data_IF_943770204247
#
_entry.id   IF_943770204247
#
_cell.length_a   1.000
_cell.length_b   1.000
_cell.length_c   1.000
_cell.angle_alpha   90.00
_cell.angle_beta   90.00
_cell.angle_gamma   90.00
#
_symmetry.space_group_name_H-M   'P 1'
#
loop_
_entity.id
_entity.type
_entity.pdbx_description
1 polymer ?
#
# COMPACT_ATOMS: atom_id res chain seq x y z
N UNK A 1 -7.18 17.06 -29.39
CA UNK A 1 -6.97 15.93 -30.91
C UNK A 1 -5.60 16.13 -31.00
N UNK A 2 -4.59 15.02 -31.39
CA UNK A 2 -3.08 14.89 -31.58
C UNK A 2 -2.53 15.99 -32.23
N UNK A 3 -3.44 16.76 -32.79
CA UNK A 3 -2.80 18.12 -33.50
C UNK A 3 -2.44 19.12 -32.68
N UNK A 4 -3.25 19.07 -31.78
CA UNK A 4 -3.86 20.55 -30.52
C UNK A 4 -2.35 19.82 -29.56
N UNK A 5 -2.00 18.80 -29.28
CA UNK A 5 -0.96 18.46 -28.40
C UNK A 5 0.52 18.40 -29.02
N UNK A 6 0.26 18.30 -30.43
CA UNK A 6 1.73 18.41 -31.13
C UNK A 6 1.86 20.08 -31.19
N UNK A 7 0.72 21.20 -31.15
CA UNK A 7 1.09 22.55 -30.78
C UNK A 7 1.69 23.05 -29.61
N UNK A 8 1.49 21.96 -28.44
CA UNK A 8 1.94 22.63 -27.57
C UNK A 8 2.25 21.50 -26.97
N UNK A 9 3.71 21.11 -26.75
CA UNK A 9 4.14 19.98 -25.84
C UNK A 9 4.74 20.15 -24.98
N UNK A 10 4.52 19.63 -23.90
CA UNK A 10 5.06 20.09 -22.35
C UNK A 10 6.59 19.85 -22.18
N UNK A 11 7.11 18.90 -22.66
CA UNK A 11 8.48 18.58 -23.28
C UNK A 11 8.98 18.70 -24.52
N UNK A 12 8.89 20.10 -25.10
CA UNK A 12 9.36 20.60 -26.17
C UNK A 12 10.93 19.28 -27.00
N UNK A 13 10.46 18.81 -27.95
CA UNK A 13 11.89 18.22 -28.59
C UNK A 13 13.02 19.40 -29.26
N UNK A 14 13.82 18.74 -29.16
CA UNK A 14 15.14 19.76 -29.65
C UNK A 14 15.58 19.23 -30.38
N UNK A 15 15.95 18.22 -31.37
CA UNK A 15 16.69 18.02 -32.34
C UNK A 15 15.99 18.46 -33.91
N UNK A 16 15.21 19.90 -34.15
CA UNK A 16 14.89 19.76 -34.79
C UNK A 16 13.55 19.38 -35.68
N UNK A 17 14.20 19.16 -37.28
CA UNK A 17 13.26 18.15 -38.24
C UNK A 17 14.03 16.63 -38.09
N UNK A 18 14.60 16.42 -37.32
CA UNK A 18 15.26 15.40 -36.91
C UNK A 18 14.15 14.30 -36.44
N UNK A 19 13.83 12.95 -36.80
CA UNK A 19 12.59 12.60 -35.88
C UNK A 19 13.25 11.37 -34.86
N UNK A 20 12.77 11.29 -34.34
CA UNK A 20 12.99 9.22 -33.36
C UNK A 20 14.01 8.57 -34.15
N UNK A 21 13.49 7.93 -35.72
CA UNK A 21 14.13 7.07 -35.84
C UNK A 21 15.60 6.87 -36.66
N UNK A 22 15.46 8.74 -36.96
CA UNK A 22 17.00 9.04 -37.53
C UNK A 22 18.10 9.33 -36.18
N UNK A 23 17.14 9.95 -34.89
CA UNK A 23 17.88 9.82 -33.80
C UNK A 23 18.79 8.46 -33.49
N UNK A 24 17.87 7.73 -33.39
CA UNK A 24 18.55 6.26 -33.00
C UNK A 24 19.35 5.86 -34.01
N UNK A 25 19.41 5.77 -35.49
CA UNK A 25 20.21 5.76 -36.14
C UNK A 25 21.81 6.29 -35.62
N UNK A 26 21.82 7.84 -35.24
CA UNK A 26 22.74 8.48 -35.52
C UNK A 26 23.20 8.55 -34.09
N UNK A 27 22.66 7.63 -32.82
CA UNK A 27 23.37 7.85 -32.14
C UNK A 27 24.01 5.98 -31.73
N UNK A 28 23.13 5.56 -32.11
CA UNK A 28 24.53 3.93 -32.49
C UNK A 28 25.26 3.80 -33.58
N UNK A 29 25.23 5.16 -34.61
CA UNK A 29 26.23 5.32 -35.63
C UNK A 29 27.14 5.79 -34.34
N UNK A 30 27.22 6.71 -33.75
CA UNK A 30 27.95 7.43 -32.79
C UNK A 30 28.96 6.57 -31.25
N UNK A 31 27.74 5.75 -31.11
CA UNK A 31 28.18 4.68 -30.18
C UNK A 31 29.16 3.41 -30.79
N UNK A 32 28.90 3.55 -31.96
CA UNK A 32 29.32 2.30 -32.25
C UNK A 32 28.86 0.81 -31.59
N UNK A 33 27.84 1.16 -31.22
CA UNK A 33 26.90 -0.15 -30.53
C UNK A 33 26.33 -1.08 -31.71
N UNK A 34 26.83 -2.75 -31.35
CA UNK A 34 26.23 -3.02 -31.95
C UNK A 34 24.77 -3.70 -31.64
N UNK A 35 24.46 -2.99 -30.68
CA UNK A 35 22.67 -3.52 -30.27
C UNK A 35 21.63 -2.16 -31.36
N UNK A 36 20.88 -3.64 -32.07
CA UNK A 36 19.39 -3.33 -33.08
C UNK A 36 18.33 -2.30 -32.74
N UNK A 37 18.33 -1.66 -31.27
CA UNK A 37 17.38 -0.58 -30.77
C UNK A 37 17.12 -0.17 -29.47
N UNK A 38 17.57 1.16 -29.67
CA UNK A 38 17.64 1.74 -28.17
C UNK A 38 16.57 1.62 -27.46
N UNK A 39 16.42 1.73 -25.93
CA UNK A 39 15.49 1.52 -25.05
C UNK A 39 14.56 3.10 -25.17
N UNK A 40 13.56 3.14 -24.96
CA UNK A 40 12.61 4.44 -25.37
C UNK A 40 12.89 5.86 -24.30
N UNK A 41 13.05 4.93 -23.43
CA UNK A 41 13.72 6.39 -22.57
C UNK A 41 15.01 6.90 -22.64
N UNK A 42 15.86 6.26 -23.15
CA UNK A 42 17.47 6.94 -23.62
C UNK A 42 17.26 7.48 -24.77
N UNK A 43 16.03 7.14 -25.58
CA UNK A 43 15.74 7.79 -26.95
C UNK A 43 14.96 9.46 -26.95
N UNK A 44 14.01 9.06 -26.08
CA UNK A 44 13.35 10.36 -25.23
C UNK A 44 14.62 11.06 -24.80
N UNK A 45 15.29 10.98 -23.73
CA UNK A 45 16.07 12.02 -23.12
C UNK A 45 16.60 12.09 -23.70
N UNK A 46 17.87 11.97 -24.84
CA UNK A 46 18.49 12.76 -26.07
C UNK A 46 17.46 13.44 -26.86
N UNK A 47 16.26 13.20 -27.39
CA UNK A 47 15.16 13.81 -27.76
C UNK A 47 15.33 15.91 -27.30
N UNK A 48 15.83 15.90 -25.87
CA UNK A 48 14.97 16.85 -25.23
C UNK A 48 16.96 18.01 -24.86
N UNK A 49 17.93 16.85 -25.25
CA UNK A 49 19.07 17.92 -24.84
C UNK A 49 19.10 18.71 -26.39
N UNK A 50 19.63 20.20 -25.65
CA UNK A 50 20.50 21.29 -26.35
C UNK A 50 21.35 20.89 -28.12
N UNK A 51 21.58 21.66 -28.43
CA UNK A 51 22.70 21.79 -29.09
C UNK A 51 24.38 21.75 -28.17
N UNK A 52 23.76 22.35 -27.43
CA UNK A 52 25.04 23.20 -26.22
C UNK A 52 24.70 22.06 -25.10
N UNK A 53 24.06 20.96 -25.37
CA UNK A 53 23.97 19.97 -23.97
C UNK A 53 23.18 20.25 -23.03
N UNK A 54 22.64 21.05 -22.83
CA UNK A 54 21.64 21.81 -21.83
C UNK A 54 20.27 21.17 -21.52
N UNK A 55 19.96 20.65 -21.05
CA UNK A 55 18.70 20.53 -20.27
C UNK A 55 17.73 20.92 -19.03
N UNK A 56 16.89 21.02 -19.41
CA UNK A 56 15.37 21.79 -18.79
C UNK A 56 15.26 21.20 -17.25
N UNK A 57 15.44 22.18 -16.12
CA UNK A 57 15.31 21.90 -14.91
C UNK A 57 14.38 20.73 -14.92
N UNK A 58 13.00 21.38 -15.37
CA UNK A 58 11.60 20.76 -15.36
C UNK A 58 11.93 19.35 -15.89
N UNK A 59 12.19 18.41 -16.98
CA UNK A 59 12.69 17.27 -16.97
C UNK A 59 13.50 16.80 -16.25
N UNK A 60 14.65 17.15 -15.53
CA UNK A 60 15.47 16.26 -14.59
C UNK A 60 14.99 15.19 -13.68
N UNK A 61 13.45 15.56 -13.07
CA UNK A 61 12.69 14.52 -12.11
C UNK A 61 12.87 13.29 -12.91
N UNK A 62 12.41 13.69 -14.56
CA UNK A 62 11.61 12.26 -15.29
C UNK A 62 13.14 11.66 -15.45
N UNK A 63 14.45 12.45 -15.56
CA UNK A 63 15.57 11.34 -16.11
C UNK A 63 15.81 10.81 -14.94
N UNK A 64 15.77 11.24 -13.26
CA UNK A 64 16.48 10.71 -12.58
C UNK A 64 15.33 9.47 -12.11
N UNK A 65 13.95 9.49 -12.36
CA UNK A 65 12.75 8.39 -12.18
C UNK A 65 12.94 7.06 -13.22
N UNK A 66 13.45 7.67 -14.90
CA UNK A 66 13.82 6.76 -15.63
C UNK A 66 15.08 5.89 -15.13
N UNK A 67 16.08 6.45 -14.56
CA UNK A 67 17.28 5.37 -14.27
C UNK A 67 16.83 5.04 -12.88
N UNK A 68 15.97 5.36 -11.99
CA UNK A 68 15.45 4.53 -10.87
C UNK A 68 14.82 3.50 -11.23
N UNK A 69 13.77 3.53 -12.25
CA UNK A 69 12.91 2.84 -12.72
C UNK A 69 13.38 1.41 -13.46
N UNK A 70 14.65 1.75 -14.37
CA UNK A 70 15.67 1.04 -15.57
C UNK A 70 16.34 0.33 -14.49
N UNK A 71 16.91 0.70 -12.98
CA UNK A 71 17.55 -0.40 -12.56
C UNK A 71 16.32 -1.42 -11.24
N UNK A 72 15.43 -0.61 -10.78
CA UNK A 72 14.60 -1.74 -10.07
C UNK A 72 13.79 -2.28 -10.93
N UNK A 73 13.84 -2.69 -12.47
CA UNK A 73 13.07 -3.76 -13.32
C UNK A 73 13.51 -5.27 -13.57
N UNK A 74 14.45 -5.67 -12.43
CA UNK A 74 15.17 -6.60 -12.42
C UNK A 74 14.04 -7.39 -11.50
N UNK A 75 13.60 -7.09 -10.97
CA UNK A 75 12.28 -8.00 -10.10
C UNK A 75 11.13 -8.35 -10.73
N UNK A 76 10.47 -9.46 -10.87
CA UNK A 76 9.63 -10.09 -11.44
C UNK A 76 7.98 -9.61 -11.27
N UNK A 77 7.83 -8.95 -10.70
CA UNK A 77 6.33 -8.13 -10.47
C UNK A 77 5.49 -6.93 -10.90
N UNK A 78 6.33 -6.47 -11.57
CA UNK A 78 5.83 -5.29 -12.53
C UNK A 78 4.24 -5.58 -13.26
N UNK A 79 3.54 -5.69 -12.41
CA UNK A 79 1.90 -6.22 -13.09
C UNK A 79 1.19 -5.21 -14.08
N UNK A 80 1.76 -4.40 -14.23
CA UNK A 80 1.69 -3.14 -15.07
C UNK A 80 2.58 -2.85 -16.34
N UNK A 81 1.80 -3.18 -17.35
CA UNK A 81 2.69 -3.30 -19.07
C UNK A 81 2.74 -1.82 -19.49
N UNK A 82 3.60 -1.28 -18.55
CA UNK A 82 4.26 -0.17 -19.23
C UNK A 82 5.43 0.59 -19.51
N UNK A 83 5.96 0.60 -20.11
CA UNK A 83 7.61 1.49 -20.23
C UNK A 83 7.85 2.13 -19.35
N UNK A 84 9.13 2.23 -19.17
CA UNK A 84 9.52 3.06 -18.19
C UNK A 84 9.79 4.26 -18.60
N UNK A 85 9.38 4.71 -19.53
CA UNK A 85 9.27 6.13 -19.82
C UNK A 85 7.85 6.69 -19.46
N UNK A 86 6.88 5.78 -19.86
CA UNK A 86 5.47 6.08 -19.53
C UNK A 86 5.24 5.72 -17.99
N UNK A 87 5.61 5.17 -17.36
CA UNK A 87 5.98 5.26 -15.84
C UNK A 87 6.44 6.50 -15.36
N UNK A 88 7.57 6.62 -15.73
CA UNK A 88 8.11 8.39 -15.44
C UNK A 88 7.82 9.51 -15.60
N UNK A 89 6.75 9.48 -16.71
CA UNK A 89 5.88 10.58 -16.87
C UNK A 89 4.76 10.36 -16.09
N UNK A 90 4.23 9.54 -15.84
CA UNK A 90 2.81 9.10 -14.92
C UNK A 90 1.72 9.55 -16.19
N UNK A 91 2.02 8.79 -17.34
CA UNK A 91 0.87 9.27 -18.80
C UNK A 91 0.78 7.83 -19.20
N UNK A 92 -0.74 7.27 -19.34
CA UNK A 92 -0.56 6.15 -20.06
C UNK A 92 -0.20 6.53 -21.67
N UNK A 93 0.11 5.49 -22.28
CA UNK A 93 0.61 5.17 -23.61
C UNK A 93 -0.41 5.01 -24.49
N UNK A 94 -0.53 5.64 -25.94
CA UNK A 94 -1.88 4.96 -26.76
C UNK A 94 -2.21 3.78 -27.47
N UNK A 95 -3.04 3.50 -27.58
CA UNK A 95 -3.12 2.25 -28.37
C UNK A 95 -2.15 2.54 -29.88
N UNK A 96 -1.28 1.08 -30.17
CA UNK A 96 -0.21 1.43 -31.60
C UNK A 96 0.97 2.69 -31.18
N UNK A 97 1.53 3.21 -30.24
CA UNK A 97 2.04 4.49 -30.17
C UNK A 97 3.35 4.07 -29.00
N UNK A 98 4.47 3.57 -29.26
CA UNK A 98 5.65 3.53 -28.07
C UNK A 98 6.10 5.43 -28.02
N UNK A 99 6.00 5.89 -26.63
CA UNK A 99 6.28 7.21 -26.54
C UNK A 99 8.36 7.45 -26.71
N UNK A 100 8.77 8.30 -27.55
CA UNK A 100 10.08 8.34 -27.62
C UNK A 100 10.71 7.08 -28.76
N UNK A 101 9.72 6.62 -29.46
CA UNK A 101 10.26 5.92 -30.59
C UNK A 101 9.74 5.98 -31.96
N UNK A 102 8.64 6.84 -32.15
CA UNK A 102 8.59 7.76 -33.43
C UNK A 102 7.26 7.29 -33.39
N UNK A 103 6.54 7.69 -35.13
CA UNK A 103 5.19 6.84 -35.42
C UNK A 103 5.67 5.24 -36.29
N UNK A 104 4.70 4.28 -36.01
CA UNK A 104 4.36 3.27 -36.10
C UNK A 104 5.52 2.18 -35.58
N UNK A 105 6.04 2.56 -34.36
CA UNK A 105 6.27 1.97 -33.12
C UNK A 105 5.72 1.54 -32.35
N UNK A 106 4.91 0.33 -32.22
CA UNK A 106 3.59 -0.35 -31.18
C UNK A 106 4.38 -1.00 -29.66
N UNK A 107 3.87 -0.97 -28.74
CA UNK A 107 4.67 -1.41 -27.77
C UNK A 107 5.03 -3.08 -27.75
N UNK A 108 3.73 -3.92 -28.58
CA UNK A 108 3.88 -5.25 -29.47
C UNK A 108 5.23 -5.25 -30.31
N UNK A 109 5.52 -4.20 -30.55
CA UNK A 109 6.61 -4.52 -31.40
C UNK A 109 8.07 -4.25 -30.86
N UNK A 110 8.08 -3.57 -29.77
CA UNK A 110 9.08 -2.89 -29.36
C UNK A 110 9.48 -4.05 -27.97
N UNK A 111 8.59 -4.12 -26.71
CA UNK A 111 8.32 -4.99 -25.74
C UNK A 111 8.07 -7.37 -26.54
N UNK A 112 8.82 -7.74 -26.75
CA UNK A 112 8.38 -9.05 -26.87
C UNK A 112 7.41 -9.58 -25.83
N UNK A 113 6.72 -9.27 -25.56
CA UNK A 113 5.40 -9.37 -23.97
C UNK A 113 4.99 -10.24 -24.91
N UNK A 114 4.80 -11.56 -23.87
CA UNK A 114 3.66 -12.62 -24.99
C UNK A 114 2.84 -12.03 -24.28
N UNK A 115 1.69 -11.82 -25.75
CA UNK A 115 0.25 -11.73 -25.62
C UNK A 115 -0.16 -12.13 -24.17
N UNK A 116 -0.98 -11.15 -23.19
CA UNK A 116 -1.45 -11.48 -22.24
C UNK A 116 -2.62 -12.45 -22.56
N UNK A 117 -2.79 -13.97 -22.52
CA UNK A 117 -4.27 -14.49 -23.10
C UNK A 117 -5.03 -14.29 -22.37
N UNK A 118 -6.46 -13.40 -22.60
CA UNK A 118 -7.27 -13.16 -22.12
C UNK A 118 -7.87 -14.35 -21.14
N UNK A 119 -8.02 -14.11 -19.67
CA UNK A 119 -8.26 -15.25 -18.92
C UNK A 119 -9.33 -16.48 -19.95
N UNK A 120 -9.53 -17.67 -19.37
CA UNK A 120 -10.35 -18.13 -20.22
C UNK A 120 -11.35 -18.06 -19.26
N UNK A 121 -12.69 -18.23 -19.66
CA UNK A 121 -13.95 -18.82 -18.57
C UNK A 121 -14.00 -19.45 -17.51
N UNK A 122 -13.24 -20.91 -18.01
CA UNK A 122 -12.80 -21.34 -16.74
C UNK A 122 -12.12 -20.48 -15.45
N UNK A 123 -11.12 -20.38 -15.85
CA UNK A 123 -10.46 -19.31 -15.35
C UNK A 123 -11.29 -18.34 -14.62
N UNK A 124 -11.69 -17.90 -15.24
CA UNK A 124 -12.85 -16.77 -14.57
C UNK A 124 -13.40 -17.68 -13.09
N UNK A 125 -14.06 -18.65 -14.05
CA UNK A 125 -14.97 -19.31 -12.69
C UNK A 125 -14.34 -19.61 -11.45
N UNK A 126 -13.25 -20.09 -11.57
CA UNK A 126 -12.28 -20.35 -10.69
C UNK A 126 -11.97 -19.34 -9.66
N UNK A 127 -11.78 -18.61 -10.05
CA UNK A 127 -11.33 -17.01 -9.98
C UNK A 127 -12.58 -16.31 -8.62
N UNK A 128 -13.61 -16.46 -9.49
CA UNK A 128 -14.74 -16.09 -9.03
C UNK A 128 -15.13 -17.19 -7.95
N UNK A 129 -15.25 -18.60 -8.00
CA UNK A 129 -14.98 -19.37 -6.75
C UNK A 129 -14.13 -19.15 -5.33
N UNK A 130 -13.21 -18.92 -5.70
CA UNK A 130 -12.00 -18.65 -5.12
C UNK A 130 -12.50 -17.24 -3.72
N UNK A 131 -12.94 -16.30 -4.72
CA UNK A 131 -13.64 -14.68 -3.94
C UNK A 131 -14.51 -14.77 -3.17
N UNK A 132 -15.49 -16.07 -3.66
CA UNK A 132 -16.94 -16.45 -3.40
C UNK A 132 -16.84 -17.46 -2.15
N UNK A 133 -15.86 -17.72 -2.37
CA UNK A 133 -15.11 -18.89 -0.59
C UNK A 133 -14.62 -18.08 0.39
N UNK A 134 -13.73 -17.24 -0.06
CA UNK A 134 -12.92 -16.04 1.02
C UNK A 134 -14.08 -15.17 1.34
N UNK A 135 -14.79 -14.97 0.46
CA UNK A 135 -15.79 -13.62 1.14
C UNK A 135 -17.02 -14.76 2.51
N UNK A 136 -17.02 -15.90 1.70
CA UNK A 136 -17.63 -16.99 2.94
C UNK A 136 -17.40 -16.77 3.90
N UNK A 137 -15.50 -17.24 4.24
CA UNK A 137 -14.92 -17.37 5.34
C UNK A 137 -15.02 -16.12 6.20
N UNK A 138 -14.89 -15.00 5.76
CA UNK A 138 -14.53 -13.32 6.15
C UNK A 138 -15.95 -13.92 6.93
N UNK A 139 -17.21 -13.71 6.40
CA UNK A 139 -18.46 -13.84 7.26
C UNK A 139 -18.45 -14.57 8.38
N UNK A 140 -18.10 -15.83 8.00
CA UNK A 140 -18.22 -17.11 9.11
C UNK A 140 -17.41 -16.18 10.09
N UNK A 141 -16.10 -15.67 10.07
CA UNK A 141 -15.26 -15.00 10.69
C UNK A 141 -15.62 -14.29 11.59
N UNK A 142 -16.15 -13.30 10.77
CA UNK A 142 -16.97 -11.80 11.27
C UNK A 142 -18.56 -12.45 12.45
N UNK A 143 -19.24 -13.55 12.34
CA UNK A 143 -20.17 -13.88 13.10
C UNK A 143 -19.45 -14.77 13.99
N UNK A 144 -18.46 -15.11 14.25
CA UNK A 144 -17.54 -16.02 15.42
C UNK A 144 -17.10 -14.45 16.37
N UNK A 145 -16.35 -13.48 15.42
CA UNK A 145 -16.29 -12.43 16.02
C UNK A 145 -17.54 -11.61 16.67
N UNK A 146 -18.69 -11.74 16.01
CA UNK A 146 -19.71 -10.92 16.95
C UNK A 146 -20.48 -11.73 17.98
N UNK A 147 -20.36 -13.37 17.34
CA UNK A 147 -20.88 -14.19 18.60
C UNK A 147 -19.76 -14.72 20.07
N UNK A 148 -18.56 -13.79 20.00
CA UNK A 148 -17.48 -14.04 21.23
C UNK A 148 -17.75 -12.36 21.89
N UNK A 149 -18.32 -11.28 20.91
CA UNK A 149 -18.66 -10.31 21.48
C UNK A 149 -20.46 -10.71 22.23
N UNK A 150 -21.06 -11.36 21.74
CA UNK A 150 -22.47 -11.51 22.39
C UNK A 150 -22.43 -12.69 23.34
N UNK A 151 -21.45 -13.14 23.43
CA UNK A 151 -21.24 -14.19 24.72
C UNK A 151 -20.23 -13.69 25.63
N UNK A 152 -19.67 -12.52 25.63
CA UNK A 152 -18.83 -11.42 26.38
C UNK A 152 -19.96 -10.97 26.68
N UNK A 153 -21.27 -10.13 26.22
CA UNK A 153 -22.30 -9.42 26.60
C UNK A 153 -23.29 -10.26 27.42
N UNK A 154 -23.43 -11.84 27.04
CA UNK A 154 -24.80 -12.10 27.32
C UNK A 154 -23.89 -12.91 28.92
N UNK A 155 -23.48 -12.93 29.20
CA UNK A 155 -22.19 -13.19 30.89
C UNK A 155 -22.69 -11.52 31.47
N UNK A 156 -23.39 -10.32 30.45
CA UNK A 156 -23.61 -9.22 31.51
C UNK A 156 -25.35 -8.99 31.85
N UNK A 157 -25.75 -9.51 30.71
CA UNK A 157 -27.16 -9.26 30.93
C UNK A 157 -28.18 -10.15 30.94
N UNK A 158 -27.97 -11.33 31.79
CA UNK A 158 -28.86 -12.50 32.52
C UNK A 158 -28.42 -12.19 34.21
N UNK A 159 -28.18 -10.66 34.94
CA UNK A 159 -28.64 -10.41 35.91
C UNK A 159 -28.76 -8.92 36.07
N UNK A 160 -30.69 -9.19 35.73
CA UNK A 160 -31.50 -8.22 36.76
C UNK A 160 -31.75 -8.02 38.14
N UNK A 161 -30.22 -8.67 38.64
CA UNK A 161 -30.09 -8.13 39.90
C UNK A 161 -28.18 -7.77 39.50
N UNK A 162 -28.43 -6.33 39.94
CA UNK A 162 -27.22 -5.37 39.64
C UNK A 162 -26.19 -5.92 40.66
N UNK A 163 -25.53 -6.70 40.83
CA UNK A 163 -24.13 -7.24 41.06
C UNK A 163 -23.79 -7.82 40.42
N UNK A 164 -22.52 -7.68 39.46
CA UNK A 164 -21.30 -8.96 38.94
C UNK A 164 -20.37 -8.30 40.05
N UNK A 165 -20.58 -9.44 41.16
CA UNK A 165 -19.76 -9.89 42.14
C UNK A 165 -18.51 -10.16 41.20
N UNK A 166 -17.34 -9.04 40.83
CA UNK A 166 -15.94 -9.55 39.90
C UNK A 166 -15.05 -9.77 41.44
N UNK A 167 -15.22 -9.98 42.22
CA UNK A 167 -14.28 -10.05 43.39
C UNK A 167 -13.89 -12.07 42.98
N UNK A 168 -15.10 -12.92 42.53
CA UNK A 168 -15.17 -14.27 42.85
C UNK A 168 -13.79 -14.31 41.55
N UNK A 169 -13.63 -13.64 40.56
CA UNK A 169 -12.80 -13.94 39.03
C UNK A 169 -11.16 -13.89 40.02
N UNK A 170 -10.81 -12.93 40.66
CA UNK A 170 -9.58 -12.88 41.15
C UNK A 170 -9.30 -13.87 42.54
N UNK A 171 -8.34 -14.41 42.70
CA UNK A 171 -7.51 -15.04 43.84
C UNK A 171 -7.54 -13.48 44.85
N UNK A 172 -8.14 -13.91 46.52
CA UNK A 172 -7.92 -12.92 47.19
C UNK A 172 -6.50 -12.86 47.15
N UNK A 173 -5.89 -11.44 47.76
CA UNK A 173 -4.55 -11.09 47.49
C UNK A 173 -4.35 -9.88 46.53
N UNK A 174 -2.96 -9.98 46.29
CA UNK A 174 -2.02 -9.26 44.99
C UNK A 174 -1.90 -10.33 43.41
N UNK A 175 -2.55 -10.20 42.55
CA UNK A 175 -2.39 -11.21 41.59
C UNK A 175 -1.79 -10.18 39.88
N UNK A 176 -1.18 -10.84 39.46
CA UNK A 176 -0.40 -9.84 38.12
C UNK A 176 -1.56 -9.78 37.09
N UNK A 177 -1.77 -9.06 36.92
CA UNK A 177 -2.76 -8.58 35.41
C UNK A 177 -2.01 -7.84 33.93
N UNK A 178 -2.42 -7.99 32.84
CA UNK A 178 -2.82 -7.26 32.04
C UNK A 178 -3.56 -6.16 31.32
N UNK A 179 -3.01 -4.87 30.93
CA UNK A 179 -4.22 -3.85 30.61
C UNK A 179 -4.39 -3.58 29.56
N UNK A 180 -5.85 -3.31 28.86
CA UNK A 180 -6.31 -3.85 27.52
C UNK A 180 -6.80 -2.25 27.73
N UNK A 181 -7.16 -1.83 26.15
CA UNK A 181 -8.08 -0.55 25.61
C UNK A 181 -9.95 -1.94 25.72
N UNK A 182 -10.65 -1.14 25.72
CA UNK A 182 -12.05 -1.69 25.74
C UNK A 182 -11.72 -1.80 23.76
N UNK A 183 -13.16 -1.94 23.49
CA UNK A 183 -13.69 -2.65 22.04
C UNK A 183 -13.61 -0.75 21.67
N UNK A 184 -13.44 -0.66 20.44
CA UNK A 184 -12.53 -1.68 19.45
C UNK A 184 -11.53 -2.31 19.11
N UNK A 185 -10.18 -1.38 19.60
CA UNK A 185 -8.83 -1.91 19.49
C UNK A 185 -8.49 -3.10 20.27
N UNK A 186 -9.01 -3.51 21.60
CA UNK A 186 -8.54 -4.82 22.34
C UNK A 186 -7.13 -4.14 22.55
N UNK A 187 -6.62 -3.58 23.01
CA UNK A 187 -4.88 -3.00 22.17
C UNK A 187 -4.36 -3.12 23.88
N UNK A 188 -3.52 -4.29 24.56
CA UNK A 188 -2.31 -3.94 25.30
C UNK A 188 -1.36 -2.81 25.56
N UNK A 189 -2.00 -2.10 26.68
CA UNK A 189 -1.38 -1.09 26.70
C UNK A 189 -0.37 -1.00 28.01
N UNK A 190 -0.31 -2.02 29.00
CA UNK A 190 0.10 -2.34 30.27
C UNK A 190 -0.34 -3.39 30.80
N UNK A 191 0.93 -3.60 31.98
CA UNK A 191 1.05 -4.59 32.74
C UNK A 191 1.06 -4.04 34.72
N UNK A 192 0.15 -4.66 35.39
CA UNK A 192 0.21 -4.15 36.48
C UNK A 192 -0.26 -5.16 37.26
N UNK A 193 -0.79 -4.91 38.65
CA UNK A 193 -1.53 -6.12 39.63
C UNK A 193 -2.56 -5.23 40.17
N UNK A 194 -3.77 -6.34 40.49
CA UNK A 194 -4.71 -6.11 41.01
C UNK A 194 -4.65 -6.69 42.77
N UNK A 195 -5.35 -5.95 43.34
CA UNK A 195 -5.58 -5.73 44.72
C UNK A 195 -6.96 -6.10 44.92
N UNK A 196 -6.97 -7.44 45.37
CA UNK A 196 -8.32 -7.98 45.74
C UNK A 196 -8.36 -8.29 46.93
N UNK A 197 -8.29 -7.34 47.61
CA UNK A 197 -8.04 -7.25 49.21
C UNK A 197 -9.30 -6.64 49.78
N UNK A 198 -10.09 -7.41 50.87
CA UNK A 198 -11.17 -6.61 51.42
C UNK A 198 -11.25 -5.84 52.03
N UNK A 199 -11.66 -4.46 51.81
CA UNK A 199 -11.95 -3.40 52.79
C UNK A 199 -10.33 -2.17 51.64
N UNK A 200 -10.46 -2.61 51.19
CA UNK A 200 -9.48 -1.71 49.88
C UNK A 200 -10.19 0.12 49.69
N UNK A 201 -9.48 0.82 50.32
CA UNK A 201 -9.85 2.07 49.96
C UNK A 201 -9.08 3.01 49.06
N UNK A 202 -9.95 3.38 47.89
CA UNK A 202 -9.33 4.88 46.78
C UNK A 202 -9.48 5.86 47.40
N UNK A 203 -8.76 6.59 48.06
CA UNK A 203 -8.74 8.06 48.33
C UNK A 203 -9.55 8.16 49.63
N UNK A 204 -9.36 6.87 50.80
CA UNK A 204 -10.23 6.62 51.87
C UNK A 204 -11.72 7.06 51.85
N UNK A 205 -12.35 6.47 50.41
CA UNK A 205 -13.37 6.00 50.43
C UNK A 205 -13.26 4.30 49.87
N UNK A 206 -14.59 3.46 50.30
CA UNK A 206 -14.57 2.16 49.50
C UNK A 206 -14.98 2.21 48.28
N UNK A 207 -14.14 1.19 47.22
CA UNK A 207 -14.27 0.74 46.05
C UNK A 207 -15.92 0.49 45.77
N UNK A 208 -16.25 1.42 44.66
CA UNK A 208 -18.01 0.69 43.86
C UNK A 208 -17.76 -1.21 43.71
N UNK A 209 -19.00 -1.30 44.32
CA UNK A 209 -19.13 -2.95 43.58
C UNK A 209 -18.91 -2.94 42.64
N UNK A 210 -18.26 -3.72 41.91
CA UNK A 210 -17.58 -4.58 40.30
C UNK A 210 -16.18 -3.31 40.20
N UNK A 211 -15.50 -2.52 41.39
CA UNK A 211 -14.95 -1.87 40.95
C UNK A 211 -13.25 -2.67 41.73
N UNK A 212 -12.19 -2.20 40.86
CA UNK A 212 -11.23 -2.98 41.48
C UNK A 212 -9.76 -2.25 41.68
N UNK A 213 -8.61 -2.29 42.40
CA UNK A 213 -7.68 -1.73 42.58
C UNK A 213 -6.56 -2.05 42.21
N UNK A 214 -5.99 -1.19 40.36
CA UNK A 214 -4.91 -1.58 39.67
C UNK A 214 -3.56 -0.84 40.15
N UNK A 215 -2.14 -1.49 40.47
CA UNK A 215 -1.59 -0.34 40.33
C UNK A 215 -0.40 -0.74 38.81
N UNK A 216 -0.30 -0.37 37.85
CA UNK A 216 0.27 -0.06 37.02
C UNK A 216 1.83 -0.37 37.10
N UNK A 217 2.17 -1.18 36.97
CA UNK A 217 3.58 -1.69 36.82
C UNK A 217 4.99 -0.94 35.88
N UNK A 218 4.37 -1.48 34.25
CA UNK A 218 4.72 -1.48 33.40
C UNK A 218 4.21 -0.53 32.15
N UNK A 219 4.20 0.13 31.34
CA UNK A 219 3.81 0.56 30.83
C UNK A 219 3.88 0.17 29.12
N UNK A 220 3.39 -0.02 28.32
CA UNK A 220 4.05 -1.12 26.95
C UNK A 220 3.57 0.50 25.61
N UNK A 221 2.30 1.09 26.04
CA UNK A 221 2.26 2.03 25.02
C UNK A 221 1.35 3.79 25.71
N UNK A 222 2.81 4.70 25.97
CA UNK A 222 2.47 5.70 25.96
C UNK A 222 1.86 6.71 25.27
N UNK A 223 1.02 5.86 24.15
CA UNK A 223 0.21 7.29 23.61
C UNK A 223 -1.11 6.77 23.81
N UNK A 224 -1.55 6.01 24.84
CA UNK A 224 -2.51 5.15 24.87
C UNK A 224 -2.81 6.45 26.35
N UNK A 225 -4.37 7.15 25.74
CA UNK A 225 -4.99 7.78 26.49
C UNK A 225 -5.76 6.73 27.55
N UNK A 226 -5.11 7.09 28.89
CA UNK A 226 -6.00 6.32 30.01
C UNK A 226 -7.46 7.51 30.43
N UNK A 227 -7.91 7.00 31.08
CA UNK A 227 -9.28 7.62 31.58
C UNK A 227 -8.27 8.36 33.11
N UNK A 228 -8.71 9.54 33.61
CA UNK A 228 -7.93 9.78 34.41
C UNK A 228 -9.13 9.83 35.20
N UNK A 229 -8.98 9.19 36.76
CA UNK A 229 -9.57 8.73 37.84
C UNK A 229 -10.25 9.93 38.70
#
# INVERSE_FOLDING_TARGET
TNRERASNPTYAYKKGRLGYARLEEKILDETKSDATSLPPHVLWKEARVGKDGTVRDDVQHIYDECETLSQSISTAEDQENRSVLSRALNVLEYPGRVRGKGHGCTPTSLYKNPRRRNPSNQEVMETLQALQAQVLQLQKDNERYRCMEKCSSQLKETSEKASIDCQNKFPEGISSCQLYLSSPTYRLVGKGKVHNTSGDLLHHRPLLDGHLKVSVDVVLDKDALLPIP
#
